data_IF_469335512910
#
_entry.id   IF_469335512910
#
_cell.length_a   1.000
_cell.length_b   1.000
_cell.length_c   1.000
_cell.angle_alpha   90.00
_cell.angle_beta   90.00
_cell.angle_gamma   90.00
#
_symmetry.space_group_name_H-M   'P 1'
#
loop_
_entity.id
_entity.type
_entity.pdbx_description
1 polymer ?
#
# COMPACT_ATOMS: atom_id res chain seq x y z
N UNK A 1 12.10 10.14 -26.33
CA UNK A 1 12.72 11.14 -25.69
C UNK A 1 12.49 11.13 -24.14
N UNK A 2 11.22 10.53 -23.87
CA UNK A 2 11.58 10.70 -22.47
C UNK A 2 12.29 9.52 -21.45
N UNK A 3 12.42 8.10 -21.73
CA UNK A 3 13.41 7.36 -22.04
C UNK A 3 15.07 7.51 -21.53
N UNK A 4 15.59 8.51 -22.59
CA UNK A 4 16.62 8.76 -22.55
C UNK A 4 16.85 9.82 -21.39
N UNK A 5 15.45 10.54 -21.46
CA UNK A 5 15.52 11.47 -20.19
C UNK A 5 15.99 11.32 -18.55
N UNK A 6 15.21 9.82 -18.79
CA UNK A 6 15.44 9.09 -17.54
C UNK A 6 16.47 8.05 -17.25
N UNK A 7 16.52 7.68 -17.99
CA UNK A 7 18.26 7.39 -18.34
C UNK A 7 19.33 8.45 -17.42
N UNK A 8 19.15 9.26 -18.11
CA UNK A 8 20.38 10.41 -17.93
C UNK A 8 20.18 10.99 -16.82
N UNK A 9 18.99 11.18 -16.17
CA UNK A 9 18.96 11.48 -14.50
C UNK A 9 19.45 10.70 -13.48
N UNK A 10 18.93 9.35 -14.25
CA UNK A 10 19.43 7.91 -13.87
C UNK A 10 21.06 7.90 -13.21
N UNK A 11 22.02 8.54 -13.96
CA UNK A 11 23.36 8.54 -14.51
C UNK A 11 23.96 9.71 -13.41
N UNK A 12 22.80 10.32 -13.58
CA UNK A 12 23.45 11.84 -12.62
C UNK A 12 23.22 11.61 -11.12
N UNK A 13 22.11 11.25 -11.05
CA UNK A 13 21.64 10.36 -9.30
C UNK A 13 22.94 9.57 -8.91
N UNK A 14 23.37 8.19 -9.96
CA UNK A 14 24.51 7.18 -9.33
C UNK A 14 25.38 8.51 -8.81
N UNK A 15 26.09 9.04 -9.79
CA UNK A 15 27.51 10.17 -9.74
C UNK A 15 26.93 11.09 -7.96
N UNK A 16 25.68 11.23 -7.89
CA UNK A 16 25.32 12.42 -6.73
C UNK A 16 25.86 11.30 -5.41
N UNK A 17 25.32 10.12 -5.51
CA UNK A 17 25.08 8.80 -4.22
C UNK A 17 26.72 8.88 -4.64
N UNK A 18 27.27 8.64 -5.06
CA UNK A 18 28.74 8.43 -4.59
C UNK A 18 29.48 9.42 -3.98
N UNK A 19 29.40 10.83 -4.43
CA UNK A 19 29.94 12.09 -3.90
C UNK A 19 29.21 12.62 -2.35
N UNK A 20 27.79 11.92 -2.12
CA UNK A 20 27.21 12.03 -0.93
C UNK A 20 27.58 10.15 0.04
N UNK A 21 28.21 9.62 -0.44
CA UNK A 21 28.28 7.95 0.18
C UNK A 21 27.03 7.71 0.37
N UNK A 22 26.00 7.92 -0.36
CA UNK A 22 24.86 7.28 -0.35
C UNK A 22 24.75 5.83 -0.85
N UNK A 23 24.14 4.95 -0.56
CA UNK A 23 23.34 3.81 -0.87
C UNK A 23 22.72 3.99 -2.41
N UNK A 24 23.16 3.81 -3.72
CA UNK A 24 22.31 3.53 -4.70
C UNK A 24 21.12 2.75 -4.95
N UNK A 25 19.63 3.62 -5.18
CA UNK A 25 18.96 2.58 -5.34
C UNK A 25 18.98 2.03 -6.50
N UNK A 26 17.95 0.68 -6.66
CA UNK A 26 18.03 0.16 -8.05
C UNK A 26 17.13 1.01 -9.27
N UNK A 27 17.97 0.68 -10.31
CA UNK A 27 16.50 1.58 -11.89
C UNK A 27 15.22 1.41 -11.43
N UNK A 28 14.83 0.41 -11.05
CA UNK A 28 12.88 -0.25 -11.10
C UNK A 28 12.85 0.93 -10.03
N UNK A 29 13.60 1.12 -8.69
CA UNK A 29 12.85 2.02 -7.63
C UNK A 29 12.95 3.39 -8.20
N UNK A 30 14.04 4.12 -8.54
CA UNK A 30 14.28 5.43 -9.00
C UNK A 30 12.97 5.45 -10.13
N UNK A 31 12.93 4.85 -11.39
CA UNK A 31 11.80 4.75 -12.29
C UNK A 31 10.03 4.61 -11.57
N UNK A 32 10.32 4.35 -10.61
CA UNK A 32 8.83 4.10 -9.59
C UNK A 32 8.74 5.20 -9.23
N UNK A 33 9.61 5.79 -8.24
CA UNK A 33 9.93 7.05 -7.60
C UNK A 33 9.44 8.35 -8.46
N UNK A 34 10.04 8.61 -9.70
CA UNK A 34 9.78 9.73 -10.64
C UNK A 34 7.98 9.27 -11.17
N UNK A 35 7.63 7.87 -11.25
CA UNK A 35 6.22 8.08 -12.04
C UNK A 35 5.28 7.95 -10.70
N UNK A 36 5.78 8.40 -9.53
CA UNK A 36 4.66 8.11 -8.38
C UNK A 36 4.98 9.72 -8.20
N UNK A 37 6.25 10.85 -8.53
CA UNK A 37 6.60 11.84 -8.14
C UNK A 37 5.64 12.97 -9.52
N UNK A 38 5.48 12.51 -10.12
CA UNK A 38 5.26 13.61 -11.45
C UNK A 38 3.28 12.93 -11.53
N UNK A 39 3.05 11.79 -11.35
CA UNK A 39 1.36 11.15 -11.16
C UNK A 39 0.77 11.43 -9.94
N UNK A 40 1.56 12.37 -8.76
CA UNK A 40 0.91 12.84 -7.79
C UNK A 40 0.87 14.61 -7.42
N UNK A 41 1.40 15.00 -8.73
CA UNK A 41 1.70 16.46 -8.64
C UNK A 41 0.42 17.09 -9.41
N UNK A 42 0.12 16.35 -10.51
CA UNK A 42 -1.16 16.96 -11.39
C UNK A 42 -2.63 16.29 -11.08
N UNK A 43 -2.93 15.62 -9.71
CA UNK A 43 -4.56 15.14 -9.49
C UNK A 43 -5.14 16.87 -9.96
N UNK A 44 -5.95 17.14 -10.74
CA UNK A 44 -7.39 17.30 -10.45
C UNK A 44 -8.21 16.81 -9.46
N UNK A 45 -8.74 17.35 -8.66
CA UNK A 45 -9.42 16.98 -7.40
C UNK A 45 -10.70 16.26 -8.33
N UNK A 46 -10.43 15.35 -8.96
CA UNK A 46 -11.93 14.66 -10.02
C UNK A 46 -12.98 14.24 -8.74
N UNK A 47 -13.87 15.45 -8.67
CA UNK A 47 -15.15 16.02 -8.00
C UNK A 47 -16.12 14.44 -8.93
N UNK A 48 -16.54 13.78 -7.93
CA UNK A 48 -17.44 13.17 -8.34
C UNK A 48 -17.98 13.10 -10.48
N UNK A 49 -17.80 12.67 -11.00
CA UNK A 49 -17.87 11.96 -12.78
C UNK A 49 -19.54 12.24 -12.44
N UNK A 50 -20.32 12.94 -13.17
CA UNK A 50 -21.52 12.54 -13.28
C UNK A 50 -21.83 11.53 -14.96
N UNK A 51 -23.00 10.49 -14.41
CA UNK A 51 -23.01 9.51 -14.78
C UNK A 51 -23.36 9.81 -16.43
N UNK A 52 -22.87 9.50 -17.34
CA UNK A 52 -23.20 9.04 -18.84
C UNK A 52 -22.91 8.56 -19.30
N UNK A 53 -23.74 7.43 -19.89
CA UNK A 53 -23.82 6.34 -20.79
C UNK A 53 -23.14 6.01 -21.86
N UNK A 54 -22.05 5.00 -22.13
CA UNK A 54 -22.18 4.40 -22.88
C UNK A 54 -21.33 3.21 -22.90
N UNK A 55 -21.58 2.49 -23.43
CA UNK A 55 -21.47 0.55 -23.38
C UNK A 55 -19.62 0.00 -24.06
N UNK A 56 -19.11 -0.04 -22.86
CA UNK A 56 -17.99 -0.91 -22.99
C UNK A 56 -17.96 -1.86 -21.68
N UNK A 57 -18.47 -3.22 -22.14
CA UNK A 57 -17.99 -4.40 -21.34
C UNK A 57 -16.97 -3.90 -20.07
N UNK A 58 -17.68 -4.20 -18.84
CA UNK A 58 -16.46 -4.46 -17.40
C UNK A 58 -15.79 -5.78 -17.76
N UNK A 59 -14.65 -5.33 -18.03
CA UNK A 59 -13.55 -6.32 -17.70
C UNK A 59 -13.23 -5.95 -16.43
N UNK A 60 -14.16 -6.32 -15.41
CA UNK A 60 -13.56 -6.17 -13.99
C UNK A 60 -12.27 -6.61 -13.84
N UNK A 61 -11.17 -5.70 -13.88
CA UNK A 61 -9.84 -5.97 -13.09
C UNK A 61 -10.54 -5.46 -11.96
N UNK A 62 -10.58 -7.00 -11.20
CA UNK A 62 -10.39 -7.41 -9.58
C UNK A 62 -9.22 -6.71 -9.24
N UNK A 63 -9.33 -5.31 -9.04
CA UNK A 63 -8.50 -4.26 -8.73
C UNK A 63 -8.60 -5.37 -7.26
N UNK A 64 -7.62 -6.07 -6.62
CA UNK A 64 -7.81 -6.59 -5.12
C UNK A 64 -7.52 -4.84 -4.96
N UNK A 65 -7.93 -4.34 -4.22
CA UNK A 65 -7.61 -2.99 -3.76
C UNK A 65 -6.76 -4.09 -2.32
N UNK A 66 -5.78 -3.52 -2.70
CA UNK A 66 -4.09 -4.18 -1.78
C UNK A 66 -4.17 -2.99 -0.56
N UNK A 67 -5.74 -3.37 0.40
CA UNK A 67 -5.59 -2.06 1.41
C UNK A 67 -4.49 -1.91 2.26
N UNK A 68 -3.85 -0.46 2.29
CA UNK A 68 -2.28 -0.12 2.62
C UNK A 68 -2.03 -0.86 3.71
N UNK A 69 -1.10 -1.74 4.01
CA UNK A 69 -0.92 -2.06 5.19
C UNK A 69 -0.26 -0.60 6.18
N UNK A 70 -0.95 -0.93 7.28
CA UNK A 70 -1.03 0.20 7.77
C UNK A 70 0.86 0.56 8.62
N UNK A 71 1.25 1.88 8.25
CA UNK A 71 2.05 2.09 8.60
C UNK A 71 3.35 1.26 9.65
N UNK A 72 4.31 0.93 9.83
CA UNK A 72 4.58 0.35 10.71
C UNK A 72 4.61 0.99 12.53
N UNK A 73 4.64 2.18 12.26
CA UNK A 73 4.87 3.27 13.50
C UNK A 73 3.43 2.99 14.64
N UNK A 74 2.22 3.09 13.84
CA UNK A 74 0.92 3.04 14.01
C UNK A 74 0.50 1.37 14.27
N UNK A 75 1.04 0.54 13.93
CA UNK A 75 1.11 -0.91 14.26
C UNK A 75 1.68 -1.31 15.31
N UNK A 76 2.76 -0.66 15.85
CA UNK A 76 3.90 -1.15 16.70
C UNK A 76 3.24 -0.17 18.22
N UNK A 77 2.55 0.98 18.17
CA UNK A 77 2.19 1.97 19.41
C UNK A 77 2.00 1.82 20.36
N UNK A 78 1.19 0.25 20.48
CA UNK A 78 1.02 -0.49 21.59
C UNK A 78 -0.51 0.66 22.34
N UNK A 79 -1.21 1.55 21.38
CA UNK A 79 -2.04 2.16 21.91
C UNK A 79 -3.42 1.93 20.95
N UNK A 80 -4.85 2.12 21.69
CA UNK A 80 -5.81 1.82 20.82
C UNK A 80 -6.03 0.84 19.57
N UNK A 81 -5.70 -0.09 19.82
CA UNK A 81 -5.57 -1.63 18.95
C UNK A 81 -7.29 -2.42 19.54
N UNK A 82 -8.30 -1.61 19.07
CA UNK A 82 -9.77 -2.50 19.71
C UNK A 82 -9.86 -3.08 18.54
N UNK A 83 -10.11 -4.68 19.08
CA UNK A 83 -10.72 -4.92 17.89
C UNK A 83 -12.48 -5.41 17.93
N UNK A 84 -13.27 -5.09 16.07
CA UNK A 84 -14.60 -4.82 16.44
C UNK A 84 -15.16 -6.35 15.19
N UNK A 85 -16.16 -6.68 15.21
CA UNK A 85 -17.22 -7.09 14.24
C UNK A 85 -16.66 -6.66 12.77
N UNK A 86 -17.15 -6.99 11.93
CA UNK A 86 -17.64 -6.67 10.38
C UNK A 86 -17.47 -8.09 9.84
N UNK A 87 -17.69 -7.44 8.39
CA UNK A 87 -18.27 -8.62 7.23
C UNK A 87 -16.80 -9.73 7.28
N UNK A 88 -17.41 -11.00 7.27
CA UNK A 88 -16.46 -12.17 6.62
C UNK A 88 -15.24 -11.98 5.69
N UNK A 89 -14.03 -12.15 5.58
CA UNK A 89 -12.82 -11.71 5.28
C UNK A 89 -11.42 -12.53 5.45
N UNK A 90 -10.38 -12.41 4.65
CA UNK A 90 -9.26 -13.71 5.06
C UNK A 90 -8.97 -12.51 5.86
N UNK A 91 -8.25 -13.40 7.12
CA UNK A 91 -6.87 -12.31 7.95
C UNK A 91 -5.90 -12.14 6.71
N UNK A 92 -5.18 -11.16 7.46
CA UNK A 92 -3.95 -11.04 6.91
C UNK A 92 -2.47 -10.79 7.45
N UNK A 93 -2.66 -11.74 8.13
CA UNK A 93 -1.25 -12.39 9.20
C UNK A 93 -1.06 -13.54 8.76
N UNK A 94 -2.54 -14.50 8.69
CA UNK A 94 -2.10 -15.76 8.34
C UNK A 94 -2.94 -16.11 7.09
N UNK A 95 -2.56 -16.96 6.25
CA UNK A 95 -3.10 -17.84 5.28
C UNK A 95 -4.44 -18.02 5.22
N UNK A 96 -4.59 -18.68 6.86
CA UNK A 96 -5.86 -19.61 7.02
C UNK A 96 -6.83 -19.17 7.67
N UNK A 97 -7.98 -18.90 7.12
CA UNK A 97 -9.14 -18.57 7.64
C UNK A 97 -10.11 -17.40 7.01
N UNK A 98 -11.59 -17.83 7.07
CA UNK A 98 -12.33 -16.53 7.04
C UNK A 98 -12.52 -15.91 8.50
N UNK A 99 -12.43 -14.62 8.86
CA UNK A 99 -12.59 -14.38 9.96
C UNK A 99 -13.84 -13.12 10.13
N UNK A 100 -14.79 -12.61 11.13
CA UNK A 100 -15.14 -11.39 10.96
C UNK A 100 -14.70 -10.43 11.86
N UNK A 101 -13.23 -10.83 12.48
CA UNK A 101 -12.57 -8.96 13.40
C UNK A 101 -11.84 -8.32 12.90
N UNK A 102 -11.95 -7.47 13.00
CA UNK A 102 -10.88 -6.18 12.47
C UNK A 102 -10.72 -4.93 13.73
N UNK A 103 -8.85 -4.66 13.35
CA UNK A 103 -8.73 -3.60 14.17
C UNK A 103 -9.14 -2.76 13.91
N UNK A 104 -10.00 -1.53 14.56
CA UNK A 104 -10.59 -0.62 14.12
C UNK A 104 -9.57 0.58 14.06
N UNK A 105 -8.22 1.22 14.61
CA UNK A 105 -7.44 1.49 14.11
C UNK A 105 -6.27 1.29 12.93
N UNK A 106 -5.86 -0.15 13.14
CA UNK A 106 -5.14 -0.55 11.89
C UNK A 106 -5.97 -0.69 10.74
N UNK A 107 -7.40 -0.62 10.81
CA UNK A 107 -7.98 -1.45 9.69
C UNK A 107 -7.69 -3.02 8.67
N UNK A 108 -7.46 -3.58 9.59
CA UNK A 108 -6.60 -4.80 9.10
C UNK A 108 -7.17 -6.07 9.91
N UNK A 109 -8.09 -6.99 9.34
CA UNK A 109 -8.50 -8.18 9.52
C UNK A 109 -7.24 -9.36 10.06
N UNK A 110 -7.61 -9.67 11.53
CA UNK A 110 -6.99 -10.54 12.29
C UNK A 110 -7.37 -11.99 12.80
N UNK A 111 -6.81 -12.60 13.40
CA UNK A 111 -7.29 -13.63 14.12
C UNK A 111 -7.66 -13.59 15.13
N UNK A 112 -8.86 -14.14 15.91
CA UNK A 112 -8.53 -13.61 17.69
C UNK A 112 -9.46 -15.20 17.74
N UNK A 113 -8.64 -16.23 17.78
CA UNK A 113 -9.48 -17.37 18.34
C UNK A 113 -8.86 -18.53 19.08
N UNK A 114 -8.93 -18.95 19.66
CA UNK A 114 -8.42 -20.05 20.40
C UNK A 114 -7.36 -20.90 19.44
N UNK A 115 -6.13 -20.67 20.12
CA UNK A 115 -5.10 -21.60 19.72
C UNK A 115 -4.68 -20.52 18.25
N UNK A 116 -5.36 -19.32 17.98
CA UNK A 116 -4.72 -18.28 16.51
C UNK A 116 -4.79 -17.21 17.30
N UNK A 117 -3.95 -16.50 17.89
CA UNK A 117 -4.08 -15.51 18.05
C UNK A 117 -3.05 -14.15 17.28
N UNK A 118 -3.50 -14.19 15.63
CA UNK A 118 -2.58 -13.46 14.89
C UNK A 118 -2.83 -11.50 15.37
N UNK A 119 -4.14 -11.09 15.87
CA UNK A 119 -4.07 -9.75 16.75
C UNK A 119 -2.83 -9.49 17.23
N UNK A 120 -2.43 -10.40 18.49
CA UNK A 120 -1.04 -9.99 19.22
C UNK A 120 0.23 -10.14 18.64
N UNK A 121 -0.12 -11.05 17.78
CA UNK A 121 1.14 -11.12 17.09
C UNK A 121 1.80 -10.01 15.29
N UNK A 122 0.54 -9.44 15.00
CA UNK A 122 0.38 -8.54 14.13
C UNK A 122 0.97 -6.91 15.58
N UNK A 123 0.29 -7.11 16.57
CA UNK A 123 0.47 -5.28 17.18
C UNK A 123 1.54 -5.63 18.10
N UNK A 124 2.34 -7.11 18.30
CA UNK A 124 2.78 -7.17 19.47
C UNK A 124 4.04 -7.83 18.57
N UNK A 125 5.33 -7.20 19.10
CA UNK A 125 7.01 -7.89 17.95
C UNK A 125 7.53 -8.06 19.36
#
# INVERSE_FOLDING_TARGET
MLDISVNNAWLLYRRDCELHKEKEKRLKEFRHEIAVALTSKDKPRLGRRPALENNNFPIKKIRHEIAPRPYTDIRYDKTDHCPTFTKKGRCRHCSAGQISIICLKCNVRLCLIEGRNCFQQFHYK
#
